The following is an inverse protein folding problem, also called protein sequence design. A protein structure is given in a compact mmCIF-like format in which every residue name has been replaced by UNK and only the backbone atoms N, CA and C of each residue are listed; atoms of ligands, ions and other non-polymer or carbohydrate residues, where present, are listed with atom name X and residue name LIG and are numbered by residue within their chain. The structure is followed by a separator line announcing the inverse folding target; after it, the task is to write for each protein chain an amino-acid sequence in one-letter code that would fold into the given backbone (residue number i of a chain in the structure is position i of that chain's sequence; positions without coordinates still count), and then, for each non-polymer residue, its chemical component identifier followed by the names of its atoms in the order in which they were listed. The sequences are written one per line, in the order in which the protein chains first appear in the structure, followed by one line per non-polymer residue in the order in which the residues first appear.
data_IF_274267959980
#
_entry.id   IF_274267959980
#
_cell.length_a   1.000
_cell.length_b   1.000
_cell.length_c   1.000
_cell.angle_alpha   90.00
_cell.angle_beta   90.00
_cell.angle_gamma   90.00
#
_symmetry.space_group_name_H-M   'P 1'
#
loop_
_entity.id
_entity.type
_entity.pdbx_description
1 polymer ?
#
# COMPACT_ATOMS: atom_id res chain seq x y z
N UNK A 1 33.90 -40.17 29.17
CA UNK A 1 32.86 -40.00 28.62
C UNK A 1 31.25 -40.20 29.79
N UNK A 2 30.74 -39.29 30.63
CA UNK A 2 29.70 -39.13 31.57
C UNK A 2 28.62 -38.60 30.70
N UNK A 3 27.42 -38.69 30.61
CA UNK A 3 26.38 -38.50 30.09
C UNK A 3 25.07 -38.08 30.51
N UNK A 4 25.43 -36.85 31.19
CA UNK A 4 24.76 -36.48 32.00
C UNK A 4 22.82 -35.92 31.28
N UNK A 5 22.10 -37.27 32.14
CA UNK A 5 20.47 -37.02 31.87
C UNK A 5 19.89 -36.66 33.05
N UNK A 6 19.22 -35.75 33.30
CA UNK A 6 18.48 -35.67 34.68
C UNK A 6 17.03 -36.52 34.38
N UNK A 7 16.67 -37.62 35.15
CA UNK A 7 15.55 -38.82 34.44
C UNK A 7 14.42 -37.57 35.25
N UNK A 8 14.43 -36.37 36.05
CA UNK A 8 13.42 -35.99 36.51
C UNK A 8 13.70 -34.47 35.97
N UNK A 9 13.14 -34.01 35.41
CA UNK A 9 12.92 -32.21 34.55
C UNK A 9 12.48 -31.75 36.12
N UNK A 10 12.53 -30.60 36.21
CA UNK A 10 12.46 -29.59 37.36
C UNK A 10 10.87 -29.74 37.87
N UNK A 11 10.59 -29.83 39.20
CA UNK A 11 9.44 -30.22 39.43
C UNK A 11 8.42 -28.66 39.27
N UNK A 12 8.86 -27.61 38.60
CA UNK A 12 8.89 -26.30 38.50
C UNK A 12 8.41 -26.87 36.67
N UNK A 13 8.73 -27.68 36.07
CA UNK A 13 8.13 -27.93 34.46
C UNK A 13 7.16 -28.60 34.26
N UNK A 14 6.50 -29.80 35.42
CA UNK A 14 5.91 -30.20 34.80
C UNK A 14 4.54 -29.53 36.19
N UNK A 15 4.61 -29.09 37.01
CA UNK A 15 3.80 -28.16 36.85
C UNK A 15 3.30 -27.14 36.23
N UNK A 16 4.16 -26.65 35.66
CA UNK A 16 3.35 -25.67 34.60
C UNK A 16 3.55 -26.78 33.21
N UNK A 17 3.70 -27.92 33.20
CA UNK A 17 3.23 -28.70 31.90
C UNK A 17 1.68 -28.87 32.09
N UNK A 18 1.44 -29.36 33.40
CA UNK A 18 -0.21 -29.61 34.02
C UNK A 18 -0.79 -28.41 34.19
N UNK A 19 -0.68 -27.12 34.47
CA UNK A 19 -1.03 -26.14 34.13
C UNK A 19 -1.69 -25.39 32.72
N UNK A 20 -0.40 -25.93 31.93
CA UNK A 20 -0.74 -25.18 30.11
C UNK A 20 -1.55 -25.74 29.73
N UNK A 21 -2.02 -27.37 29.92
CA UNK A 21 -2.69 -28.43 29.79
C UNK A 21 -4.14 -27.89 30.10
N UNK A 22 -4.17 -27.76 31.29
CA UNK A 22 -5.60 -27.55 32.27
C UNK A 22 -6.20 -25.93 31.89
N UNK A 23 -5.42 -24.97 31.33
CA UNK A 23 -5.39 -23.55 30.37
C UNK A 23 -6.13 -23.58 28.98
N UNK A 24 -5.93 -24.74 28.56
CA UNK A 24 -6.42 -24.77 26.95
C UNK A 24 -7.41 -24.74 26.65
N UNK A 25 -8.71 -25.08 27.94
CA UNK A 25 -10.14 -24.38 27.56
C UNK A 25 -10.61 -23.23 27.89
N UNK A 26 -10.16 -22.17 27.71
CA UNK A 26 -10.53 -20.69 27.69
C UNK A 26 -9.75 -19.16 27.63
N UNK A 27 -8.87 -19.59 26.45
CA UNK A 27 -7.85 -18.19 26.19
C UNK A 27 -7.39 -18.64 24.69
N UNK A 28 -8.15 -18.08 23.77
CA UNK A 28 -7.67 -17.86 23.00
C UNK A 28 -6.85 -17.16 22.47
N UNK A 29 -5.59 -17.46 22.65
CA UNK A 29 -4.01 -16.63 22.57
C UNK A 29 -4.40 -15.68 20.92
N UNK A 30 -4.72 -14.15 20.93
CA UNK A 30 -4.41 -13.69 19.68
C UNK A 30 -3.10 -13.87 19.06
N UNK A 31 -3.25 -14.33 17.74
CA UNK A 31 -2.37 -14.98 16.70
C UNK A 31 -1.84 -12.99 16.32
N UNK A 32 -0.21 -13.45 16.24
CA UNK A 32 0.84 -11.87 16.29
C UNK A 32 0.20 -11.85 14.49
N UNK A 33 -0.39 -12.29 13.74
CA UNK A 33 -0.90 -11.84 12.62
C UNK A 33 -2.39 -10.66 12.69
N UNK A 34 -2.70 -11.04 13.93
CA UNK A 34 -3.80 -10.03 13.99
C UNK A 34 -3.48 -8.32 14.98
N UNK A 35 -2.16 -8.17 15.28
CA UNK A 35 -1.44 -7.69 15.16
C UNK A 35 -0.50 -6.89 13.86
N UNK A 36 -0.44 -7.31 13.19
CA UNK A 36 0.47 -7.41 12.10
C UNK A 36 -0.80 -6.67 10.69
N UNK A 37 -1.80 -7.18 10.82
CA UNK A 37 -3.06 -6.72 10.31
C UNK A 37 -3.22 -4.93 10.65
N UNK A 38 -3.05 -4.03 9.45
CA UNK A 38 -3.71 -3.14 9.69
C UNK A 38 -5.02 -2.88 9.71
N UNK A 39 -5.71 -2.82 10.66
CA UNK A 39 -7.47 -2.74 10.96
C UNK A 39 -8.05 -1.94 9.70
N UNK A 40 -8.91 -2.33 8.72
CA UNK A 40 -9.62 -1.87 7.97
C UNK A 40 -10.14 0.00 8.17
N UNK A 41 -10.49 -0.77 9.40
CA UNK A 41 -11.05 0.80 10.04
C UNK A 41 -9.89 2.19 9.87
N UNK A 42 -9.01 1.76 10.00
CA UNK A 42 -7.39 2.71 10.19
C UNK A 42 -6.99 2.87 8.45
N UNK A 43 -7.29 1.72 7.53
CA UNK A 43 -6.78 2.02 5.75
C UNK A 43 -8.03 2.76 5.68
N UNK A 44 -9.41 2.85 5.84
CA UNK A 44 -10.55 3.20 5.69
C UNK A 44 -10.45 5.36 6.17
N UNK A 45 -9.77 5.62 7.18
CA UNK A 45 -9.30 7.00 7.47
C UNK A 45 -8.50 7.13 7.18
N UNK A 46 -7.69 6.41 6.49
CA UNK A 46 -6.27 6.91 6.20
C UNK A 46 -6.32 7.33 4.55
N UNK A 47 -7.23 6.49 4.10
CA UNK A 47 -7.81 6.43 2.74
C UNK A 47 -8.42 7.85 2.03
N UNK A 48 -9.53 8.23 3.36
CA UNK A 48 -10.56 9.30 3.35
C UNK A 48 -9.47 10.58 3.69
N UNK A 49 -8.60 10.37 4.44
CA UNK A 49 -7.81 12.08 5.01
C UNK A 49 -6.73 12.55 3.29
N UNK A 50 -6.17 11.33 3.15
CA UNK A 50 -5.40 11.01 1.62
C UNK A 50 -6.36 11.66 0.50
N UNK A 51 -7.79 10.76 0.49
CA UNK A 51 -8.66 11.67 -0.47
C UNK A 51 -9.20 13.15 -0.62
N UNK A 52 -9.39 13.10 0.66
CA UNK A 52 -9.60 14.93 1.11
C UNK A 52 -8.27 15.84 -0.17
N UNK A 53 -7.01 15.45 0.37
CA UNK A 53 -6.08 16.56 -0.37
C UNK A 53 -5.97 15.77 -1.55
N UNK A 54 -6.23 14.70 -2.36
CA UNK A 54 -6.67 14.30 -3.64
C UNK A 54 -7.73 15.43 -4.50
N UNK A 55 -8.84 15.77 -3.91
CA UNK A 55 -9.99 16.13 -4.06
C UNK A 55 -9.10 17.59 -4.58
N UNK A 56 -8.56 18.39 -3.25
CA UNK A 56 -7.81 19.51 -3.54
C UNK A 56 -6.86 20.33 -4.63
N UNK A 57 -6.11 18.97 -4.72
CA UNK A 57 -5.04 18.97 -5.41
C UNK A 57 -5.81 19.16 -7.23
N UNK A 58 -6.91 18.23 -7.37
CA UNK A 58 -7.54 17.97 -8.30
C UNK A 58 -8.25 19.37 -8.44
N UNK A 59 -9.06 19.58 -7.48
CA UNK A 59 -9.57 21.26 -7.76
C UNK A 59 -9.30 22.44 -8.35
N UNK A 60 -7.60 22.59 -7.49
CA UNK A 60 -6.98 23.57 -8.26
C UNK A 60 -6.27 23.07 -9.22
N UNK A 61 -6.04 21.88 -10.06
CA UNK A 61 -5.96 21.89 -11.36
C UNK A 61 -6.79 21.95 -12.57
N UNK A 62 -7.80 21.90 -11.94
CA UNK A 62 -8.90 22.29 -12.92
C UNK A 62 -9.42 23.67 -13.07
N UNK A 63 -9.14 24.56 -11.64
CA UNK A 63 -9.73 26.01 -11.83
C UNK A 63 -8.01 26.54 -12.49
N UNK A 64 -7.06 25.93 -12.21
CA UNK A 64 -5.60 26.82 -13.32
C UNK A 64 -5.33 26.54 -14.80
N UNK A 65 -5.98 25.51 -14.89
CA UNK A 65 -5.71 24.84 -16.48
C UNK A 65 -7.25 24.83 -17.08
N UNK A 66 -8.08 24.86 -16.26
CA UNK A 66 -9.39 25.12 -17.20
C UNK A 66 -10.14 23.53 -17.56
N UNK A 67 -9.11 22.36 -16.52
CA UNK A 67 -9.73 20.99 -17.01
C UNK A 67 -11.27 20.90 -16.74
N UNK A 68 -12.02 19.81 -17.50
CA UNK A 68 -13.47 19.52 -17.31
C UNK A 68 -13.52 18.97 -15.97
N UNK A 69 -14.31 18.89 -15.45
CA UNK A 69 -14.78 18.49 -13.95
C UNK A 69 -14.62 16.59 -14.25
N UNK A 70 -15.03 16.15 -15.32
CA UNK A 70 -15.55 14.65 -15.23
C UNK A 70 -14.23 14.40 -16.07
N UNK A 71 -13.38 14.50 -15.89
CA UNK A 71 -11.31 14.08 -16.48
C UNK A 71 -11.79 12.51 -15.20
N UNK A 72 -11.46 12.84 -14.32
CA UNK A 72 -11.45 12.06 -13.06
C UNK A 72 -12.33 10.51 -13.66
N UNK A 73 -13.14 10.72 -14.23
CA UNK A 73 -13.75 9.89 -15.19
C UNK A 73 -13.56 9.03 -16.10
N UNK A 74 -11.86 9.84 -16.77
CA UNK A 74 -11.70 9.46 -17.77
C UNK A 74 -10.92 8.43 -18.01
N UNK A 75 -10.70 6.89 -18.52
CA UNK A 75 -10.03 6.02 -18.14
C UNK A 75 -8.47 6.06 -18.65
N UNK A 76 -8.03 7.00 -19.67
CA UNK A 76 -6.60 7.55 -19.58
C UNK A 76 -6.31 7.39 -18.51
N UNK A 77 -6.99 8.77 -17.90
CA UNK A 77 -6.86 9.91 -16.75
C UNK A 77 -6.15 8.59 -15.80
N UNK A 78 -6.98 7.76 -15.29
CA UNK A 78 -7.23 6.85 -14.44
C UNK A 78 -6.12 6.04 -14.42
N UNK A 79 -5.91 5.47 -15.53
CA UNK A 79 -4.28 4.59 -15.88
C UNK A 79 -3.24 5.63 -15.25
N UNK A 80 -3.02 6.52 -15.74
CA UNK A 80 -2.47 7.70 -15.60
C UNK A 80 -1.51 7.96 -14.24
N UNK A 81 -2.70 8.47 -13.23
CA UNK A 81 -3.05 8.11 -12.21
C UNK A 81 -2.44 7.03 -11.44
N UNK A 82 -2.72 6.28 -12.01
CA UNK A 82 -2.04 4.78 -11.45
C UNK A 82 -0.28 4.76 -11.54
N UNK A 83 -0.28 4.89 -12.80
CA UNK A 83 1.19 4.77 -13.59
C UNK A 83 2.14 5.82 -12.57
N UNK A 84 1.53 6.91 -12.20
CA UNK A 84 2.59 8.31 -11.57
C UNK A 84 2.74 7.68 -10.31
N UNK A 85 1.72 7.27 -9.45
CA UNK A 85 1.41 6.97 -8.30
C UNK A 85 2.79 5.70 -8.32
N UNK A 86 2.91 5.04 -9.01
CA UNK A 86 3.89 3.42 -9.30
C UNK A 86 4.93 4.15 -9.38
N UNK A 87 5.45 5.36 -10.36
CA UNK A 87 6.30 5.78 -10.70
C UNK A 87 7.01 6.47 -9.75
N UNK A 88 6.44 7.61 -8.67
CA UNK A 88 7.14 8.07 -7.82
C UNK A 88 7.56 7.12 -6.13
N UNK A 89 6.25 6.02 -6.32
CA UNK A 89 7.26 5.09 -4.96
C UNK A 89 8.65 4.47 -5.47
N UNK A 90 9.15 4.27 -7.18
CA UNK A 90 10.34 4.23 -7.40
C UNK A 90 11.39 5.27 -7.52
N UNK A 91 11.19 6.44 -8.02
CA UNK A 91 12.08 7.70 -8.07
C UNK A 91 12.26 7.67 -6.50
N UNK A 92 11.28 8.04 -5.79
CA UNK A 92 11.44 8.87 -4.53
C UNK A 92 11.63 10.33 -4.40
N UNK A 93 11.86 10.28 -3.15
CA UNK A 93 11.69 12.01 -2.80
C UNK A 93 12.91 12.82 -3.91
N UNK A 94 12.26 14.11 -4.36
CA UNK A 94 13.89 15.16 -4.25
C UNK A 94 13.51 14.95 -6.05
N UNK A 95 12.43 14.47 -6.61
CA UNK A 95 12.91 14.56 -8.56
C UNK A 95 11.96 15.59 -8.37
N UNK A 96 12.56 16.40 -9.70
CA UNK A 96 11.89 17.60 -10.15
C UNK A 96 10.71 17.97 -11.25
N UNK A 97 9.70 18.23 -11.03
CA UNK A 97 8.52 17.58 -12.23
C UNK A 97 8.98 18.55 -13.43
N UNK A 98 9.63 19.13 -13.60
CA UNK A 98 10.56 19.90 -14.98
C UNK A 98 11.43 18.96 -15.36
N UNK A 99 11.73 18.02 -15.06
CA UNK A 99 12.65 17.07 -15.66
C UNK A 99 12.10 15.90 -15.61
N UNK A 100 10.93 15.51 -15.05
CA UNK A 100 10.05 14.74 -15.26
C UNK A 100 9.23 14.62 -16.46
N UNK A 101 8.62 16.01 -16.45
CA UNK A 101 7.50 15.60 -17.73
C UNK A 101 7.74 16.00 -18.96
N UNK A 102 7.41 15.36 -20.22
CA UNK A 102 7.87 15.68 -21.53
C UNK A 102 7.52 16.79 -22.03
N UNK A 103 8.08 17.71 -22.95
CA UNK A 103 7.46 18.77 -23.75
C UNK A 103 6.71 17.90 -24.30
N UNK A 104 5.33 19.00 -24.96
CA UNK A 104 4.00 18.91 -25.49
C UNK A 104 4.55 18.48 -27.21
N UNK A 105 5.54 18.72 -27.59
CA UNK A 105 5.93 18.16 -29.04
C UNK A 105 6.11 16.47 -28.88
N UNK A 106 7.34 16.29 -27.72
CA UNK A 106 7.30 14.45 -27.45
C UNK A 106 5.90 13.66 -27.57
N UNK A 107 4.90 14.30 -26.74
CA UNK A 107 3.92 13.81 -26.40
C UNK A 107 3.13 13.47 -28.04
N UNK A 108 3.01 14.73 -28.39
CA UNK A 108 2.50 14.69 -30.27
C UNK A 108 3.09 13.88 -30.41
N UNK A 109 4.62 13.60 -31.24
CA UNK A 109 5.17 12.58 -31.81
C UNK A 109 4.50 11.03 -31.05
N UNK A 110 4.32 10.93 -30.00
CA UNK A 110 4.53 9.66 -29.07
C UNK A 110 3.07 9.05 -29.35
N UNK A 111 2.47 9.92 -29.51
CA UNK A 111 0.69 9.66 -30.16
C UNK A 111 0.18 9.14 -30.98
N UNK A 112 1.46 8.99 -32.29
CA UNK A 112 1.18 8.38 -33.52
C UNK A 112 1.46 7.17 -33.10
N UNK A 113 2.33 7.10 -32.75
CA UNK A 113 3.09 5.27 -32.19
C UNK A 113 2.11 4.71 -31.65
N UNK A 114 1.25 5.39 -30.52
CA UNK A 114 0.28 4.64 -29.86
C UNK A 114 -1.31 4.30 -30.68
N UNK A 115 -1.63 4.78 -31.60
CA UNK A 115 -2.77 5.10 -32.76
C UNK A 115 -2.47 3.72 -33.28
N UNK A 116 -1.52 4.03 -33.69
CA UNK A 116 -1.01 2.60 -34.86
C UNK A 116 -1.14 1.63 -34.08
N UNK A 117 -0.38 1.44 -32.77
CA UNK A 117 -0.28 -0.05 -32.37
C UNK A 117 -1.41 -0.66 -31.48
N UNK A 118 -2.72 0.36 -31.75
CA UNK A 118 -4.17 0.37 -30.91
C UNK A 118 -4.70 -0.46 -32.48
N UNK A 119 -4.39 0.24 -33.87
CA UNK A 119 -5.30 -0.28 -34.79
C UNK A 119 -4.71 -2.12 -35.09
N UNK A 120 -4.17 -2.29 -34.56
CA UNK A 120 -3.60 -4.21 -34.81
C UNK A 120 -4.10 -4.80 -33.87
#
# INVERSE_FOLDING_TARGET
MQKWKSNDGTNVMDKHDKACKQQSSSSTQQSIKSFCSIDKKVQDRLINSTKRKIIDVLAECCAIDSLPFNIVNGVGFQELTGKLIKLGRQLGPGVSINDLLPDDSTINRQIDKIYDFRKE
#
